data_IF_011477686023
#
_entry.id   IF_011477686023
#
_cell.length_a   1.000
_cell.length_b   1.000
_cell.length_c   1.000
_cell.angle_alpha   90.00
_cell.angle_beta   90.00
_cell.angle_gamma   90.00
#
_symmetry.space_group_name_H-M   'P 1'
#
loop_
_entity.id
_entity.type
_entity.pdbx_description
1 polymer ?
#
# COMPACT_ATOMS: atom_id res chain seq x y z
N UNK A 1 39.29 -18.32 15.35
CA UNK A 1 40.07 -17.45 13.68
C UNK A 1 38.85 -16.61 13.65
N UNK A 2 39.23 -15.40 13.05
CA UNK A 2 38.07 -14.40 12.54
C UNK A 2 38.20 -13.73 11.41
N UNK A 3 37.18 -13.83 10.21
CA UNK A 3 37.20 -13.65 9.06
C UNK A 3 36.84 -12.14 9.46
N UNK A 4 37.63 -10.84 8.49
CA UNK A 4 36.96 -9.66 7.93
C UNK A 4 35.92 -9.85 7.18
N UNK A 5 35.36 -8.55 7.39
CA UNK A 5 34.37 -8.53 6.20
C UNK A 5 34.62 -8.57 4.87
N UNK A 6 34.42 -9.28 3.61
CA UNK A 6 34.67 -9.55 2.37
C UNK A 6 34.46 -8.45 1.67
N UNK A 7 35.93 -8.23 0.62
CA UNK A 7 35.61 -7.05 -0.50
C UNK A 7 34.64 -7.38 -1.46
N UNK A 8 34.23 -7.44 -2.03
CA UNK A 8 33.16 -7.19 -3.17
C UNK A 8 34.05 -6.60 -4.15
N UNK A 9 34.58 -7.54 -5.24
CA UNK A 9 35.21 -6.59 -6.33
C UNK A 9 34.16 -7.20 -7.34
N UNK A 10 34.25 -5.73 -8.69
CA UNK A 10 33.22 -6.17 -10.00
C UNK A 10 34.69 -6.14 -11.03
N UNK A 11 35.00 -6.83 -11.30
CA UNK A 11 35.32 -6.60 -12.90
C UNK A 11 34.13 -6.33 -14.25
N UNK A 12 34.05 -5.36 -15.00
CA UNK A 12 33.10 -4.65 -15.89
C UNK A 12 33.69 -4.06 -16.80
N UNK A 13 33.31 -4.96 -18.15
CA UNK A 13 33.38 -4.61 -19.28
C UNK A 13 33.38 -3.45 -20.10
N UNK A 14 34.16 -2.61 -20.35
CA UNK A 14 33.94 -0.86 -21.06
C UNK A 14 32.57 -0.89 -21.74
N UNK A 15 31.93 -0.98 -20.94
CA UNK A 15 30.24 0.24 -20.93
C UNK A 15 29.47 -0.29 -19.94
N UNK A 16 29.91 0.47 -18.52
CA UNK A 16 29.01 0.86 -17.86
C UNK A 16 27.73 1.78 -17.76
N UNK A 17 26.34 1.98 -17.67
CA UNK A 17 25.57 2.69 -17.12
C UNK A 17 26.15 3.45 -16.41
N UNK A 18 25.75 5.13 -16.52
CA UNK A 18 26.85 6.38 -15.69
C UNK A 18 26.33 6.00 -14.31
N UNK A 19 27.34 5.64 -13.61
CA UNK A 19 27.22 5.55 -11.93
C UNK A 19 25.85 6.88 -11.61
N UNK A 20 24.66 6.29 -11.12
CA UNK A 20 23.03 7.12 -10.83
C UNK A 20 22.42 6.95 -9.72
N UNK A 21 22.23 8.14 -8.92
CA UNK A 21 21.14 8.00 -8.12
C UNK A 21 20.05 7.82 -8.59
N UNK A 22 19.47 6.48 -6.91
CA UNK A 22 17.96 6.46 -7.18
C UNK A 22 17.06 7.03 -7.71
N UNK A 23 16.35 7.05 -8.25
CA UNK A 23 14.68 7.39 -8.43
C UNK A 23 13.98 6.98 -7.72
N UNK A 24 13.74 7.77 -6.34
CA UNK A 24 12.40 7.25 -5.80
C UNK A 24 11.01 7.78 -6.20
N UNK A 25 10.54 6.68 -6.08
CA UNK A 25 8.82 6.45 -6.01
C UNK A 25 8.00 6.48 -4.59
N UNK A 26 7.01 6.72 -4.06
CA UNK A 26 6.78 7.09 -2.88
C UNK A 26 5.06 6.64 -2.67
N UNK A 27 5.23 5.73 -1.72
CA UNK A 27 3.26 4.94 -1.66
C UNK A 27 3.27 5.49 0.11
N UNK A 28 2.37 6.10 -0.14
CA UNK A 28 1.64 6.36 1.14
C UNK A 28 0.68 5.56 2.12
N UNK A 29 0.29 5.35 3.22
CA UNK A 29 -0.43 4.35 4.07
C UNK A 29 -1.15 4.38 3.68
N UNK A 30 -2.46 3.47 3.81
CA UNK A 30 -3.70 2.81 3.21
C UNK A 30 -4.76 3.57 4.58
N UNK A 31 -5.37 3.82 3.65
CA UNK A 31 -6.49 4.37 4.93
C UNK A 31 -7.19 3.36 5.66
N UNK A 32 -7.38 2.01 5.39
CA UNK A 32 -7.70 1.07 5.90
C UNK A 32 -6.66 0.54 7.05
N UNK A 33 -5.38 0.58 6.46
CA UNK A 33 -4.10 0.60 8.16
C UNK A 33 -4.53 1.60 8.98
N UNK A 34 -4.69 2.74 8.76
CA UNK A 34 -4.89 3.83 9.40
C UNK A 34 -5.72 3.73 10.58
N UNK A 35 -7.46 3.52 9.83
CA UNK A 35 -8.24 3.42 10.57
C UNK A 35 -8.92 2.05 11.43
N UNK A 36 -8.24 1.04 10.86
CA UNK A 36 -8.40 -0.02 12.15
C UNK A 36 -7.55 -0.44 12.64
N UNK A 37 -6.15 -0.43 11.99
CA UNK A 37 -4.77 -0.58 12.85
C UNK A 37 -4.13 0.12 13.80
N UNK A 38 -4.43 1.85 13.64
CA UNK A 38 -4.11 2.79 14.56
C UNK A 38 -2.27 2.78 14.37
N UNK A 39 -2.17 2.81 12.81
CA UNK A 39 -0.73 2.57 12.36
C UNK A 39 -0.52 3.13 10.75
N UNK A 40 0.62 3.35 10.83
CA UNK A 40 0.88 3.54 8.84
C UNK A 40 2.22 3.25 8.39
N UNK A 41 2.01 2.76 7.54
CA UNK A 41 3.32 1.86 6.82
C UNK A 41 3.59 2.95 5.20
N UNK A 42 4.22 3.62 5.86
CA UNK A 42 5.76 4.55 4.42
C UNK A 42 5.84 3.54 4.13
N UNK A 43 5.97 3.69 2.59
CA UNK A 43 6.82 3.12 1.57
C UNK A 43 7.90 3.79 0.55
N UNK A 44 8.70 3.40 0.54
CA UNK A 44 9.62 4.58 -0.28
C UNK A 44 10.77 2.95 -1.39
N UNK A 45 10.08 3.01 -2.78
CA UNK A 45 10.87 2.30 -3.58
C UNK A 45 12.19 3.29 -4.65
N UNK A 46 12.94 2.66 -4.60
CA UNK A 46 13.90 3.06 -5.47
C UNK A 46 14.38 2.05 -6.82
N UNK A 47 14.37 3.11 -8.12
CA UNK A 47 14.55 2.53 -8.88
C UNK A 47 16.23 3.17 -9.97
N UNK A 48 16.14 2.04 -10.76
CA UNK A 48 17.14 2.72 -11.86
C UNK A 48 18.45 3.10 -11.43
N UNK A 49 19.12 2.54 -10.58
CA UNK A 49 20.50 3.19 -9.43
C UNK A 49 21.82 2.22 -9.67
N UNK A 50 23.04 2.59 -9.94
CA UNK A 50 24.16 2.10 -9.86
C UNK A 50 24.74 2.54 -9.43
N UNK A 51 26.00 2.48 -8.42
CA UNK A 51 26.00 1.01 -8.32
C UNK A 51 25.06 -0.01 -7.09
N UNK A 52 24.90 -1.31 -6.85
CA UNK A 52 24.36 -1.91 -5.95
C UNK A 52 24.21 -1.46 -4.36
N UNK A 53 25.59 -0.65 -4.38
CA UNK A 53 25.62 -0.54 -2.65
C UNK A 53 24.92 1.25 -2.18
N UNK A 54 23.53 0.45 -2.07
CA UNK A 54 22.56 1.61 -0.89
C UNK A 54 22.64 1.28 0.81
N UNK A 55 22.62 2.95 1.17
CA UNK A 55 21.72 2.58 2.29
C UNK A 55 20.49 3.45 2.45
N UNK A 56 19.67 2.54 3.43
CA UNK A 56 17.83 3.79 3.40
C UNK A 56 18.65 3.16 4.91
N UNK A 57 17.52 4.81 5.46
CA UNK A 57 17.52 5.41 6.99
C UNK A 57 16.24 6.54 7.19
N UNK A 58 15.33 6.35 8.05
CA UNK A 58 14.38 6.99 8.11
C UNK A 58 14.58 8.12 9.70
N UNK A 59 13.65 9.16 8.89
CA UNK A 59 13.53 10.48 10.60
C UNK A 59 12.32 10.84 10.59
N UNK A 60 11.88 11.16 11.68
CA UNK A 60 11.17 12.44 12.00
C UNK A 60 11.23 13.61 11.50
N UNK A 61 10.97 14.78 10.39
CA UNK A 61 11.00 15.44 9.60
C UNK A 61 11.99 16.77 10.65
N UNK A 62 11.68 16.94 11.90
CA UNK A 62 12.39 17.45 12.79
C UNK A 62 12.65 17.20 13.51
N UNK A 63 13.34 15.78 13.62
CA UNK A 63 13.93 14.75 14.37
C UNK A 63 15.42 14.20 13.78
N UNK A 64 16.46 14.44 15.11
CA UNK A 64 17.56 14.15 14.45
C UNK A 64 17.61 12.02 14.77
N UNK A 65 16.58 11.74 15.53
CA UNK A 65 16.92 10.49 15.67
C UNK A 65 16.45 9.36 14.49
N UNK A 66 17.03 8.35 13.98
CA UNK A 66 16.67 7.63 13.29
C UNK A 66 15.68 6.54 14.03
N UNK A 67 14.83 6.13 12.86
CA UNK A 67 13.51 5.16 13.40
C UNK A 67 14.16 3.81 12.61
N UNK A 68 13.11 3.10 13.10
CA UNK A 68 13.79 1.60 12.80
C UNK A 68 12.67 1.33 11.62
N UNK A 69 13.34 1.04 10.50
CA UNK A 69 12.61 1.02 9.33
C UNK A 69 13.38 -0.49 8.65
N UNK A 70 12.98 -1.01 7.96
CA UNK A 70 13.34 -2.08 7.08
C UNK A 70 13.37 -1.97 5.50
N UNK A 71 14.57 -2.76 5.19
CA UNK A 71 14.72 -2.31 3.65
C UNK A 71 14.97 -3.61 3.44
N UNK A 72 14.12 -3.67 1.80
CA UNK A 72 14.13 -5.24 1.11
C UNK A 72 15.13 -5.28 0.51
N UNK A 73 16.07 -6.76 -0.15
CA UNK A 73 17.21 -6.80 -1.15
C UNK A 73 17.17 -5.87 -2.29
N UNK A 74 18.01 -5.71 -2.34
CA UNK A 74 18.82 -4.97 -3.74
C UNK A 74 18.48 -6.03 -5.18
N UNK A 75 17.70 -5.97 -5.59
CA UNK A 75 17.26 -6.73 -6.95
C UNK A 75 17.68 -5.69 -8.00
N UNK A 76 18.68 -6.65 -9.56
CA UNK A 76 19.26 -6.38 -10.46
C UNK A 76 17.79 -6.09 -11.56
N UNK A 77 17.88 -5.30 -12.16
CA UNK A 77 16.73 -5.13 -13.02
C UNK A 77 17.27 -4.64 -14.36
N UNK A 78 17.74 -5.17 -15.29
CA UNK A 78 18.30 -4.80 -16.50
C UNK A 78 20.05 -4.99 -15.96
N UNK A 79 20.35 -3.30 -16.31
CA UNK A 79 21.73 -3.12 -16.12
C UNK A 79 21.76 -2.61 -14.59
N UNK A 80 20.90 -2.09 -14.32
CA UNK A 80 20.23 -1.60 -13.10
C UNK A 80 19.82 -1.83 -11.84
N UNK A 81 20.10 -1.38 -10.57
CA UNK A 81 19.53 -1.51 -9.89
C UNK A 81 18.18 -1.36 -9.17
N UNK A 82 17.17 -1.82 -8.05
CA UNK A 82 15.94 -1.13 -7.62
C UNK A 82 16.05 -2.09 -6.28
N UNK A 83 15.64 -1.36 -5.16
CA UNK A 83 15.61 -1.88 -3.88
C UNK A 83 14.01 -0.81 -3.45
N UNK A 84 13.72 -1.67 -1.92
CA UNK A 84 12.56 -0.53 -1.52
C UNK A 84 12.74 -0.61 0.20
N UNK A 85 12.57 0.32 1.08
CA UNK A 85 12.78 0.49 2.39
C UNK A 85 11.48 1.24 2.77
N UNK A 86 10.34 0.30 3.87
CA UNK A 86 9.57 0.81 4.46
C UNK A 86 9.47 1.38 5.89
N UNK A 87 8.71 2.09 6.63
CA UNK A 87 8.45 2.25 7.92
C UNK A 87 7.18 2.67 8.46
N UNK A 88 7.17 1.70 9.68
CA UNK A 88 5.53 1.19 9.72
C UNK A 88 5.11 2.40 11.51
N UNK A 89 4.84 3.00 11.68
CA UNK A 89 4.87 4.14 12.60
C UNK A 89 3.40 4.12 13.19
N UNK A 90 3.20 4.42 14.72
CA UNK A 90 1.90 4.45 15.33
C UNK A 90 1.50 5.35 15.57
N UNK A 91 0.21 5.69 15.54
CA UNK A 91 -0.89 6.95 15.19
C UNK A 91 -0.35 8.08 16.19
N UNK A 92 0.24 8.51 17.01
CA UNK A 92 0.80 9.33 17.48
C UNK A 92 2.21 10.17 16.58
N UNK A 93 2.81 9.20 16.01
CA UNK A 93 3.68 9.68 15.00
C UNK A 93 3.22 9.48 13.75
N UNK A 94 2.19 8.80 13.28
CA UNK A 94 1.46 9.56 11.46
C UNK A 94 1.57 10.77 11.62
N UNK A 95 0.65 11.60 12.39
CA UNK A 95 0.58 12.96 12.58
C UNK A 95 1.69 14.04 12.33
N UNK A 96 2.52 13.14 12.20
CA UNK A 96 4.12 13.86 11.60
C UNK A 96 4.67 13.97 10.12
N UNK A 97 5.22 14.60 9.79
CA UNK A 97 6.42 14.45 8.57
C UNK A 97 7.32 13.80 8.28
N UNK A 98 7.57 12.89 7.76
CA UNK A 98 8.86 11.65 7.74
C UNK A 98 9.70 12.24 6.78
N UNK A 99 10.91 11.89 6.89
CA UNK A 99 12.12 11.97 5.78
C UNK A 99 12.92 10.02 5.49
N UNK A 100 12.68 9.82 4.24
CA UNK A 100 13.09 8.59 4.18
C UNK A 100 14.82 9.31 3.35
N UNK A 101 15.84 9.07 3.93
CA UNK A 101 17.06 9.01 3.70
C UNK A 101 18.19 8.17 3.24
N UNK A 102 18.12 8.58 2.14
CA UNK A 102 19.11 7.53 1.13
C UNK A 102 20.32 7.76 0.92
N UNK A 103 21.32 6.78 0.74
CA UNK A 103 22.51 7.24 0.94
C UNK A 103 22.95 6.15 -0.14
N UNK A 104 23.70 6.92 -1.01
CA UNK A 104 23.93 6.19 -2.58
C UNK A 104 25.22 7.03 -2.92
N UNK A 105 26.47 6.67 -3.57
CA UNK A 105 28.01 7.30 -3.95
C UNK A 105 27.48 8.42 -4.62
N UNK A 106 26.47 8.64 -6.08
CA UNK A 106 26.57 9.78 -6.89
C UNK A 106 25.32 10.32 -6.73
N UNK A 107 24.50 10.19 -5.41
CA UNK A 107 23.60 11.57 -4.66
C UNK A 107 24.24 12.84 -4.82
N UNK A 108 23.08 13.58 -5.20
CA UNK A 108 23.78 14.90 -6.31
C UNK A 108 24.58 15.95 -5.73
N UNK A 109 26.35 16.10 -5.30
CA UNK A 109 26.92 16.55 -4.88
C UNK A 109 27.40 16.00 -3.30
N UNK A 110 27.14 15.19 -3.61
CA UNK A 110 27.59 14.02 -2.37
C UNK A 110 26.84 13.82 -0.79
N UNK A 111 25.46 14.29 -1.12
CA UNK A 111 24.91 14.58 0.18
C UNK A 111 24.08 13.81 -0.05
N UNK A 112 23.42 13.02 1.52
CA UNK A 112 22.20 12.37 0.81
C UNK A 112 20.83 12.75 0.44
N UNK A 113 20.49 11.62 -0.45
CA UNK A 113 19.43 12.28 -1.21
C UNK A 113 18.26 11.90 -0.05
N UNK A 114 17.16 13.38 0.41
CA UNK A 114 16.05 13.50 1.44
C UNK A 114 14.61 13.28 0.74
N UNK A 115 14.14 12.40 1.21
CA UNK A 115 12.66 12.45 0.43
C UNK A 115 11.36 12.63 1.73
N UNK A 116 11.06 13.46 1.42
CA UNK A 116 9.80 14.01 2.27
C UNK A 116 8.38 13.15 1.92
N UNK A 117 7.77 12.29 3.37
CA UNK A 117 7.10 11.95 3.35
C UNK A 117 5.76 12.46 4.31
N UNK A 118 4.67 13.49 3.71
CA UNK A 118 3.46 14.18 4.85
C UNK A 118 3.07 13.67 5.49
N UNK A 119 1.87 13.98 6.63
CA UNK A 119 1.91 13.40 8.08
C UNK A 119 0.49 12.79 7.32
N UNK A 120 -0.25 11.67 7.82
CA UNK A 120 -1.58 11.29 7.14
C UNK A 120 -2.54 11.80 7.21
N UNK A 121 -2.58 12.77 8.47
CA UNK A 121 -3.76 14.22 8.15
C UNK A 121 -3.92 14.65 7.28
N UNK A 122 -2.93 15.24 6.53
CA UNK A 122 -2.35 16.20 5.75
C UNK A 122 -2.76 14.96 4.36
N UNK A 123 -2.93 14.30 4.58
CA UNK A 123 -3.20 13.04 3.05
C UNK A 123 -4.78 12.86 2.98
N UNK A 124 -4.92 13.21 4.29
CA UNK A 124 -7.19 12.52 4.08
C UNK A 124 -7.89 13.81 4.99
N UNK A 125 -7.37 14.72 4.86
CA UNK A 125 -8.40 16.12 4.87
C UNK A 125 -8.92 15.82 3.37
N UNK A 126 -10.67 15.91 3.98
CA UNK A 126 -11.20 15.85 3.46
C UNK A 126 -11.42 17.43 2.46
N UNK A 127 -11.48 17.89 1.89
CA UNK A 127 -11.58 19.32 1.13
C UNK A 127 -12.47 20.28 1.52
N UNK A 128 -12.48 20.29 3.11
CA UNK A 128 -13.81 21.27 3.65
C UNK A 128 -13.82 22.79 2.75
N UNK A 129 -14.32 22.85 1.17
CA UNK A 129 -14.72 24.04 0.61
C UNK A 129 -15.64 25.00 2.11
N UNK A 130 -14.64 26.00 2.65
CA UNK A 130 -15.14 27.10 3.81
C UNK A 130 -16.33 27.51 2.54
N UNK A 131 -17.61 27.36 2.98
CA UNK A 131 -18.37 28.25 2.24
C UNK A 131 -19.07 29.37 3.09
N UNK A 132 -18.20 30.71 2.29
CA UNK A 132 -18.32 31.92 2.49
C UNK A 132 -18.94 32.09 0.68
N UNK A 133 -20.17 32.37 0.94
CA UNK A 133 -20.71 33.16 -0.79
C UNK A 133 -20.19 34.34 -0.63
N UNK A 134 -19.60 35.30 -1.95
CA UNK A 134 -18.89 36.80 -1.74
C UNK A 134 -20.29 37.10 -2.36
N UNK A 135 -21.02 37.62 -1.52
CA UNK A 135 -22.15 38.68 -1.45
C UNK A 135 -21.88 39.77 -1.85
N UNK A 136 -21.25 40.20 -3.22
CA UNK A 136 -21.39 41.34 -3.29
C UNK A 136 -21.77 41.61 -4.97
N UNK A 137 -23.01 41.58 -5.61
CA UNK A 137 -23.20 42.21 -6.77
C UNK A 137 -23.62 43.45 -7.61
N UNK A 138 -23.38 44.77 -7.36
CA UNK A 138 -23.71 45.74 -7.60
C UNK A 138 -23.10 46.82 -8.75
N UNK A 139 -23.28 46.75 -9.94
CA UNK A 139 -23.85 47.43 -11.01
C UNK A 139 -22.72 49.11 -11.07
N UNK A 140 -21.57 49.34 -11.84
CA UNK A 140 -21.82 49.08 -13.43
C UNK A 140 -20.80 50.12 -13.98
N UNK A 141 -19.93 50.09 -14.99
CA UNK A 141 -20.76 50.27 -16.12
C UNK A 141 -19.52 51.22 -17.37
N UNK A 142 -20.13 50.89 -18.91
CA UNK A 142 -18.92 51.65 -19.83
C UNK A 142 -17.50 50.83 -19.54
N UNK A 143 -16.91 51.11 -20.92
CA UNK A 143 -17.53 51.09 -21.97
C UNK A 143 -16.60 50.06 -22.95
N UNK A 144 -17.30 49.97 -24.13
CA UNK A 144 -16.87 48.94 -25.11
C UNK A 144 -15.69 49.14 -26.34
N UNK A 145 -14.67 48.76 -26.79
CA UNK A 145 -14.09 47.96 -27.82
C UNK A 145 -13.80 46.86 -27.79
N UNK A 146 -13.60 46.64 -29.37
CA UNK A 146 -14.11 44.76 -29.69
C UNK A 146 -12.61 44.62 -30.85
N UNK A 147 -12.36 43.39 -30.29
CA UNK A 147 -11.67 42.29 -31.44
C UNK A 147 -11.40 40.74 -30.77
N UNK A 148 -12.46 40.19 -31.01
CA UNK A 148 -12.96 38.68 -31.06
C UNK A 148 -11.12 37.57 -30.95
N UNK A 149 -10.84 36.74 -29.85
CA UNK A 149 -10.72 35.69 -30.24
C UNK A 149 -11.57 34.81 -29.17
N UNK A 150 -11.91 33.37 -29.54
CA UNK A 150 -13.22 33.10 -28.75
C UNK A 150 -12.32 31.75 -27.96
N UNK A 151 -13.29 31.24 -26.79
CA UNK A 151 -13.32 30.12 -26.31
C UNK A 151 -12.41 29.22 -24.84
N UNK A 152 -12.93 29.45 -23.92
CA UNK A 152 -12.82 28.42 -23.08
C UNK A 152 -11.66 27.78 -22.27
N UNK A 153 -11.22 28.61 -20.79
CA UNK A 153 -10.47 27.22 -19.97
C UNK A 153 -11.30 26.67 -19.34
N UNK A 154 -11.72 25.44 -20.16
CA UNK A 154 -12.37 24.31 -19.69
C UNK A 154 -10.96 23.60 -18.82
N UNK A 155 -11.25 23.25 -17.47
CA UNK A 155 -10.51 22.49 -16.30
C UNK A 155 -11.41 21.48 -16.28
N UNK A 156 -10.44 20.14 -16.64
CA UNK A 156 -11.37 18.69 -16.56
C UNK A 156 -11.59 18.37 -14.79
N UNK A 157 -13.03 18.60 -14.79
CA UNK A 157 -13.79 17.98 -13.77
C UNK A 157 -13.66 16.59 -13.98
N UNK A 158 -13.50 16.09 -14.99
CA UNK A 158 -13.80 14.45 -15.31
C UNK A 158 -12.71 13.98 -14.73
N UNK A 159 -11.64 13.97 -14.42
CA UNK A 159 -10.42 13.44 -13.67
C UNK A 159 -10.72 12.47 -12.60
N UNK A 160 -10.68 13.97 -11.89
CA UNK A 160 -11.12 13.43 -10.45
C UNK A 160 -12.10 12.27 -9.91
N UNK A 161 -13.40 12.51 -10.81
CA UNK A 161 -14.70 11.97 -10.90
C UNK A 161 -14.14 10.38 -11.29
N UNK A 162 -13.56 10.29 -11.87
CA UNK A 162 -13.33 9.16 -12.48
C UNK A 162 -12.22 8.07 -11.56
N UNK A 163 -10.72 9.28 -11.11
CA UNK A 163 -10.12 8.94 -10.17
C UNK A 163 -11.21 8.11 -8.62
N UNK A 164 -11.80 8.94 -8.46
CA UNK A 164 -12.79 8.23 -6.87
C UNK A 164 -12.92 7.07 -7.57
N UNK A 165 -14.43 6.95 -8.67
CA UNK A 165 -14.65 6.16 -9.17
C UNK A 165 -13.93 4.77 -9.07
N UNK A 166 -12.82 4.97 -9.97
CA UNK A 166 -11.58 3.50 -9.60
C UNK A 166 -11.86 2.80 -8.30
N UNK A 167 -11.61 3.70 -7.34
CA UNK A 167 -11.30 3.60 -5.74
C UNK A 167 -12.19 2.92 -5.15
N UNK A 168 -13.55 3.26 -5.38
CA UNK A 168 -14.87 2.43 -4.95
C UNK A 168 -15.24 1.74 -5.86
N UNK A 169 -14.46 1.35 -6.67
CA UNK A 169 -14.71 0.27 -7.25
C UNK A 169 -14.23 -0.99 -6.92
N UNK A 170 -12.79 -0.95 -6.51
CA UNK A 170 -11.85 -1.66 -6.16
C UNK A 170 -11.88 -2.04 -4.81
N UNK A 171 -12.70 -1.20 -3.60
CA UNK A 171 -13.14 -1.46 -2.59
C UNK A 171 -14.53 -2.81 -2.78
N UNK A 172 -15.38 -2.17 -3.16
CA UNK A 172 -16.34 -3.00 -3.66
C UNK A 172 -15.79 -4.36 -4.42
N UNK A 173 -14.71 -4.61 -5.44
CA UNK A 173 -14.48 -5.48 -5.71
C UNK A 173 -14.11 -6.59 -4.75
N UNK A 174 -13.51 -5.93 -3.80
CA UNK A 174 -12.60 -6.42 -2.46
C UNK A 174 -13.46 -7.25 -1.64
N UNK A 175 -14.65 -6.05 -1.31
CA UNK A 175 -15.94 -7.00 -0.49
C UNK A 175 -16.60 -7.89 -1.14
N UNK A 176 -16.68 -7.80 -2.33
CA UNK A 176 -17.56 -9.44 -2.79
C UNK A 176 -16.90 -10.56 -3.08
N UNK A 177 -15.58 -10.61 -2.93
CA UNK A 177 -14.23 -11.55 -2.86
C UNK A 177 -14.31 -11.76 -1.79
N UNK A 178 -14.54 -11.26 -0.34
CA UNK A 178 -14.29 -11.59 0.91
C UNK A 178 -16.11 -12.42 1.27
N UNK A 179 -17.02 -11.44 0.73
CA UNK A 179 -18.68 -12.48 1.11
C UNK A 179 -18.94 -13.61 0.50
N UNK A 180 -18.02 -13.97 -0.91
CA UNK A 180 -17.84 -15.00 -1.84
C UNK A 180 -17.08 -15.95 -0.88
N UNK A 181 -15.79 -15.58 -0.65
CA UNK A 181 -14.84 -16.57 0.25
C UNK A 181 -16.02 -17.23 1.56
N UNK A 182 -16.51 -15.83 2.57
CA UNK A 182 -17.11 -16.42 3.50
C UNK A 182 -18.36 -17.06 3.59
N UNK A 183 -18.69 -16.83 2.33
CA UNK A 183 -20.32 -17.66 2.04
C UNK A 183 -19.82 -19.24 1.32
N UNK A 184 -18.73 -19.59 0.36
CA UNK A 184 -18.35 -20.83 0.33
C UNK A 184 -17.95 -21.30 1.56
N UNK A 185 -17.04 -20.89 2.81
CA UNK A 185 -16.73 -21.72 3.46
C UNK A 185 -17.94 -22.19 4.89
N UNK A 186 -19.40 -21.31 4.72
CA UNK A 186 -19.86 -21.90 5.66
C UNK A 186 -21.19 -22.59 4.89
N UNK A 187 -20.87 -22.87 3.93
CA UNK A 187 -22.21 -23.79 2.64
C UNK A 187 -21.00 -25.19 3.06
N UNK A 188 -19.87 -24.94 3.07
CA UNK A 188 -18.97 -26.26 2.98
C UNK A 188 -19.22 -26.72 4.50
N UNK A 189 -18.90 -25.72 5.54
CA UNK A 189 -19.38 -26.95 6.60
C UNK A 189 -21.00 -26.58 6.79
N UNK A 190 -21.75 -26.39 6.79
CA UNK A 190 -22.89 -26.95 6.54
C UNK A 190 -23.48 -28.41 5.59
N UNK A 191 -22.37 -28.37 4.45
CA UNK A 191 -22.57 -30.04 3.96
C UNK A 191 -21.70 -30.71 4.88
N UNK A 192 -20.64 -30.59 5.14
CA UNK A 192 -20.00 -31.51 6.29
C UNK A 192 -20.96 -32.02 7.38
N UNK A 193 -21.46 -30.93 8.50
CA UNK A 193 -22.54 -31.27 8.74
C UNK A 193 -23.78 -32.26 8.57
N UNK A 194 -24.22 -31.62 7.35
CA UNK A 194 -25.35 -32.77 7.12
C UNK A 194 -24.95 -34.27 6.42
N UNK A 195 -23.20 -34.40 5.80
CA UNK A 195 -22.94 -35.40 5.88
C UNK A 195 -22.75 -36.38 7.11
N UNK A 196 -22.09 -35.82 8.13
CA UNK A 196 -22.23 -36.46 9.15
C UNK A 196 -23.63 -36.59 10.07
N UNK A 197 -24.37 -35.80 10.04
CA UNK A 197 -25.56 -36.62 10.30
C UNK A 197 -26.31 -37.81 9.84
N UNK A 198 -26.32 -37.56 8.29
CA UNK A 198 -26.65 -38.83 7.37
C UNK A 198 -25.66 -40.49 8.02
N UNK A 199 -24.51 -39.58 7.61
CA UNK A 199 -23.75 -40.92 8.32
C UNK A 199 -24.05 -41.51 9.36
N UNK A 200 -23.96 -40.72 10.34
CA UNK A 200 -24.65 -41.28 11.92
C UNK A 200 -25.97 -41.62 11.97
N UNK A 201 -26.98 -41.32 11.00
CA UNK A 201 -27.95 -41.77 11.10
C UNK A 201 -28.60 -42.96 10.43
N UNK A 202 -27.72 -42.96 9.01
CA UNK A 202 -27.63 -44.81 8.68
C UNK A 202 -26.80 -45.52 9.40
N UNK A 203 -25.86 -45.54 10.23
CA UNK A 203 -24.79 -46.36 11.04
C UNK A 203 -25.91 -46.67 12.31
N UNK A 204 -26.28 -45.94 12.90
CA UNK A 204 -27.81 -46.00 14.05
C UNK A 204 -28.78 -46.88 13.28
N UNK A 205 -28.91 -46.89 11.78
CA UNK A 205 -29.99 -47.77 11.34
C UNK A 205 -29.60 -49.18 11.17
N UNK A 206 -28.37 -49.52 10.58
CA UNK A 206 -27.15 -50.71 10.38
C UNK A 206 -27.37 -51.15 11.34
N UNK A 207 -26.85 -50.78 12.65
CA UNK A 207 -26.01 -51.50 14.28
C UNK A 207 -27.83 -51.90 14.97
N UNK A 208 -28.95 -51.08 14.57
CA UNK A 208 -30.39 -51.33 14.87
C UNK A 208 -30.64 -52.70 14.18
N UNK A 209 -30.73 -53.37 13.05
CA UNK A 209 -30.88 -53.99 12.53
C UNK A 209 -29.67 -54.89 12.99
N UNK A 210 -28.57 -55.09 13.61
CA UNK A 210 -28.00 -56.11 13.69
C UNK A 210 -28.12 -56.50 15.32
N UNK A 211 -28.74 -55.93 15.95
CA UNK A 211 -28.97 -55.63 17.58
C UNK A 211 -30.32 -56.52 17.69
N UNK A 212 -31.22 -56.63 16.32
CA UNK A 212 -32.31 -57.60 16.85
C UNK A 212 -31.85 -59.53 16.65
N UNK A 213 -30.67 -59.41 16.53
CA UNK A 213 -30.47 -61.38 15.97
C UNK A 213 -29.63 -61.80 17.71
N UNK A 214 -29.97 -60.98 18.68
CA UNK A 214 -29.48 -61.46 19.86
C UNK A 214 -29.98 -61.63 21.26
N UNK A 215 -31.82 -62.49 20.51
CA UNK A 215 -32.26 -63.52 21.73
C UNK A 215 -31.88 -65.06 21.12
N UNK A 216 -31.58 -65.75 22.19
CA UNK A 216 -31.20 -67.12 21.54
C UNK A 216 -30.78 -67.92 22.73
N UNK A 217 -31.88 -68.11 23.98
CA UNK A 217 -31.18 -68.53 24.98
C UNK A 217 -30.94 -70.42 24.96
N UNK A 218 -30.09 -70.40 25.90
CA UNK A 218 -29.20 -71.70 25.66
C UNK A 218 -29.80 -72.33 27.00
N UNK A 219 -30.78 -72.49 26.73
CA UNK A 219 -31.52 -73.94 28.13
C UNK A 219 -32.96 -74.24 27.53
#
# INVERSE_FOLDING_TARGET
MIFGEGTKVFVLDKKLPADTSPKPTIFLPSINEVNHQQAATYLCLLEKFFPDVIKVSWKEKNGNRVLPSQQGNTMKTNDTYMTFSWLTVTENSMKKEHMCIVKHEKNTRGKDQEILFPAVNEVFTPVVTTTEPPNDCLKDGSEVTDTDFTKACARDESEFANSTKACLKDENNTVQLQFTYNSAYYTYLLLLLKSAIYFVTTSCCVFRRTGVCCDGKNS
#
